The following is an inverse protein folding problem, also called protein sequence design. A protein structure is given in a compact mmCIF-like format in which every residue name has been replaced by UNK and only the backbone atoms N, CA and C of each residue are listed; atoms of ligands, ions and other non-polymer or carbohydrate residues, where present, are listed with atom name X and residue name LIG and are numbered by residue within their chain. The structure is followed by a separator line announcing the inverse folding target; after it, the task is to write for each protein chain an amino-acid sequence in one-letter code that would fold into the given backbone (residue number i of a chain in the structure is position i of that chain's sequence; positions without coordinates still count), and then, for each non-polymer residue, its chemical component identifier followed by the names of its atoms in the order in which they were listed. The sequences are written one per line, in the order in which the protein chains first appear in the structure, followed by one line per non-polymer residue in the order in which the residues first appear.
data_IF_676685662661
#
_entry.id   IF_676685662661
#
_cell.length_a   1.000
_cell.length_b   1.000
_cell.length_c   1.000
_cell.angle_alpha   90.00
_cell.angle_beta   90.00
_cell.angle_gamma   90.00
#
_symmetry.space_group_name_H-M   'P 1'
#
loop_
_entity.id
_entity.type
_entity.pdbx_description
1 polymer ?
#
# COMPACT_ATOMS: atom_id res chain seq x y z
N UNK A 1 -30.63 -11.70 -17.85
CA UNK A 1 -30.21 -10.48 -17.64
C UNK A 1 -29.59 -10.31 -16.82
N UNK A 2 -29.33 -10.05 -14.91
CA UNK A 2 -28.78 -9.83 -14.18
C UNK A 2 -27.50 -9.85 -14.25
N UNK A 3 -27.36 -11.13 -14.85
CA UNK A 3 -25.28 -12.05 -14.50
C UNK A 3 -24.68 -10.96 -15.95
N UNK A 4 -25.20 -10.47 -16.64
CA UNK A 4 -24.53 -9.78 -17.57
C UNK A 4 -23.66 -8.21 -17.07
N UNK A 5 -24.85 -7.34 -16.14
CA UNK A 5 -24.06 -6.14 -15.74
C UNK A 5 -22.78 -6.47 -15.11
N UNK A 6 -22.87 -7.79 -14.28
CA UNK A 6 -22.02 -7.98 -12.79
C UNK A 6 -20.43 -8.08 -13.96
N UNK A 7 -20.78 -8.92 -14.61
CA UNK A 7 -19.32 -9.26 -15.45
C UNK A 7 -19.11 -7.96 -16.20
N UNK A 8 -19.86 -7.23 -16.72
CA UNK A 8 -19.52 -5.89 -17.66
C UNK A 8 -18.98 -4.96 -16.34
N UNK A 9 -19.45 -4.89 -15.04
CA UNK A 9 -18.85 -4.43 -14.49
C UNK A 9 -17.79 -4.39 -14.16
N UNK A 10 -17.43 -5.55 -13.88
CA UNK A 10 -16.12 -6.35 -13.34
C UNK A 10 -14.76 -5.99 -14.32
N UNK A 11 -16.10 -6.42 -15.67
CA UNK A 11 -14.70 -6.34 -16.68
C UNK A 11 -14.39 -4.10 -17.02
N UNK A 12 -15.61 -3.38 -16.76
CA UNK A 12 -15.05 -2.40 -16.85
C UNK A 12 -14.22 -1.33 -15.80
N UNK A 13 -14.08 -2.17 -14.37
CA UNK A 13 -13.55 -1.88 -13.36
C UNK A 13 -12.05 -2.26 -14.02
N UNK A 14 -11.26 -3.82 -14.45
CA UNK A 14 -10.50 -4.33 -15.02
C UNK A 14 -10.02 -3.22 -16.19
N UNK A 15 -10.66 -3.24 -16.96
CA UNK A 15 -10.35 -2.28 -18.01
C UNK A 15 -10.05 -0.74 -17.85
N UNK A 16 -10.51 -0.07 -17.16
CA UNK A 16 -10.13 0.95 -16.30
C UNK A 16 -8.98 1.28 -15.35
N UNK A 17 -8.48 0.30 -14.91
CA UNK A 17 -7.18 0.13 -13.91
C UNK A 17 -6.33 -0.27 -15.27
N UNK A 18 -6.39 -1.10 -16.12
CA UNK A 18 -5.35 -1.24 -17.43
C UNK A 18 -5.45 0.19 -17.99
N UNK A 19 -6.03 0.92 -17.98
CA UNK A 19 -6.10 2.11 -18.97
C UNK A 19 -5.37 3.18 -18.03
N UNK A 20 -5.73 3.45 -16.62
CA UNK A 20 -4.82 4.09 -15.83
C UNK A 20 -3.61 3.81 -16.23
N UNK A 21 -2.96 2.83 -15.92
CA UNK A 21 -1.21 2.22 -15.63
C UNK A 21 -1.06 2.20 -17.22
N UNK A 22 -1.67 1.81 -18.10
CA UNK A 22 -1.43 2.49 -19.82
C UNK A 22 -0.48 3.50 -20.19
N UNK A 23 -1.63 4.43 -19.65
CA UNK A 23 -1.98 6.06 -19.62
C UNK A 23 -0.55 6.74 -18.77
N UNK A 24 0.04 5.88 -17.75
CA UNK A 24 1.39 6.38 -17.03
C UNK A 24 2.55 5.92 -17.65
N UNK A 25 2.51 4.37 -18.53
CA UNK A 25 3.54 4.07 -19.42
C UNK A 25 3.90 4.99 -20.06
N UNK A 26 2.54 5.64 -20.70
CA UNK A 26 3.18 6.64 -21.66
C UNK A 26 3.66 7.55 -21.57
N UNK A 27 2.92 8.49 -20.45
CA UNK A 27 3.46 9.29 -19.91
C UNK A 27 4.76 9.72 -19.34
N UNK A 28 5.30 8.84 -18.58
CA UNK A 28 6.55 8.22 -18.17
C UNK A 28 7.67 8.12 -19.53
N UNK A 29 7.44 7.72 -20.63
CA UNK A 29 7.89 7.54 -21.61
C UNK A 29 8.16 8.91 -22.32
N UNK A 30 7.22 9.87 -22.16
CA UNK A 30 7.47 11.19 -22.65
C UNK A 30 7.94 12.10 -21.74
N UNK A 31 8.11 11.61 -20.15
CA UNK A 31 8.98 12.15 -19.23
C UNK A 31 10.58 11.95 -19.47
N UNK A 32 10.41 10.81 -19.39
CA UNK A 32 12.17 10.75 -20.48
C UNK A 32 12.46 11.77 -21.66
N UNK A 33 11.86 11.68 -22.34
CA UNK A 33 12.14 12.34 -23.93
C UNK A 33 12.08 13.98 -23.08
N UNK A 34 11.25 14.56 -22.42
CA UNK A 34 11.52 15.99 -22.06
C UNK A 34 12.42 16.54 -20.83
N UNK A 35 12.72 15.49 -19.90
CA UNK A 35 13.65 15.53 -19.41
C UNK A 35 14.73 15.52 -20.22
N UNK A 36 15.51 15.01 -21.46
CA UNK A 36 16.48 14.90 -22.42
C UNK A 36 16.50 16.11 -22.87
N UNK A 37 15.58 16.49 -23.47
CA UNK A 37 14.99 17.91 -24.61
C UNK A 37 15.28 19.33 -23.81
N UNK A 38 14.73 19.24 -22.38
CA UNK A 38 14.07 21.00 -22.07
C UNK A 38 14.10 20.81 -20.87
N UNK A 39 14.29 21.93 -20.02
CA UNK A 39 14.28 22.55 -18.49
C UNK A 39 12.89 23.23 -18.67
N UNK A 40 12.11 23.32 -19.72
CA UNK A 40 10.58 24.46 -19.31
C UNK A 40 10.00 23.31 -17.93
N UNK A 41 10.30 21.90 -17.96
CA UNK A 41 9.72 20.97 -16.87
C UNK A 41 9.60 22.14 -15.45
N UNK A 42 10.55 22.78 -15.19
CA UNK A 42 11.19 23.08 -13.89
C UNK A 42 10.28 24.51 -13.75
N UNK A 43 10.02 25.15 -14.66
CA UNK A 43 9.90 26.71 -14.68
C UNK A 43 9.10 27.73 -13.85
N UNK A 44 7.91 26.58 -13.61
CA UNK A 44 6.76 26.79 -13.26
C UNK A 44 6.96 27.35 -11.37
N UNK A 45 8.15 26.79 -10.24
CA UNK A 45 8.16 27.32 -9.41
C UNK A 45 9.92 27.79 -9.39
N UNK A 46 10.06 29.14 -8.55
CA UNK A 46 11.30 29.49 -8.07
C UNK A 46 12.07 28.48 -7.72
N UNK A 47 12.02 27.78 -6.47
CA UNK A 47 12.20 26.77 -5.34
C UNK A 47 13.06 25.34 -6.10
N UNK A 48 11.94 25.79 -7.14
CA UNK A 48 12.40 24.34 -7.86
C UNK A 48 13.63 24.18 -9.02
N UNK A 49 13.60 26.01 -9.80
CA UNK A 49 14.13 26.11 -10.41
C UNK A 49 15.90 25.89 -10.02
N UNK A 50 15.58 26.11 -8.69
CA UNK A 50 16.88 26.84 -8.36
C UNK A 50 17.42 25.36 -7.56
N UNK A 51 16.83 24.61 -7.24
CA UNK A 51 17.31 22.87 -6.69
C UNK A 51 17.51 22.05 -8.08
N UNK A 52 16.99 22.49 -8.97
CA UNK A 52 17.47 21.70 -9.96
C UNK A 52 18.67 22.28 -10.65
N UNK A 53 18.97 23.61 -11.25
CA UNK A 53 20.30 24.03 -11.40
C UNK A 53 21.33 23.70 -10.64
N UNK A 54 20.70 23.44 -9.14
CA UNK A 54 22.29 22.87 -8.51
C UNK A 54 22.35 21.54 -9.50
N UNK A 55 21.57 20.01 -9.49
CA UNK A 55 22.28 19.45 -10.35
C UNK A 55 22.00 18.85 -10.89
N UNK A 56 21.60 19.54 -12.28
CA UNK A 56 21.20 19.66 -13.58
C UNK A 56 21.53 18.39 -14.25
N UNK A 57 22.96 18.16 -14.71
CA UNK A 57 23.48 17.05 -15.56
C UNK A 57 22.98 15.54 -14.57
N UNK A 58 23.57 15.23 -13.08
CA UNK A 58 23.27 14.41 -12.16
C UNK A 58 21.18 14.06 -12.11
N UNK A 59 21.01 15.21 -11.95
CA UNK A 59 19.10 15.23 -11.93
C UNK A 59 18.92 14.52 -12.99
N UNK A 60 19.19 14.37 -14.31
CA UNK A 60 18.51 14.01 -15.98
C UNK A 60 18.92 12.33 -16.33
N UNK A 61 20.00 12.14 -15.56
CA UNK A 61 20.36 10.58 -15.45
C UNK A 61 20.18 9.65 -14.48
N UNK A 62 19.57 10.23 -13.61
CA UNK A 62 19.34 9.48 -11.95
C UNK A 62 17.77 9.16 -12.75
N UNK A 63 17.17 10.15 -13.01
CA UNK A 63 15.66 10.23 -13.37
C UNK A 63 15.05 9.66 -14.75
N UNK A 64 16.22 9.74 -15.49
CA UNK A 64 16.28 8.65 -16.63
C UNK A 64 16.17 6.96 -16.42
N UNK A 65 17.14 7.04 -15.37
CA UNK A 65 17.28 5.66 -14.80
C UNK A 65 16.49 4.88 -13.79
N UNK A 66 15.93 6.03 -13.19
CA UNK A 66 14.51 5.67 -12.21
C UNK A 66 13.29 5.48 -12.45
N UNK A 67 13.06 6.25 -13.77
CA UNK A 67 11.31 6.34 -14.92
C UNK A 67 11.63 4.97 -15.49
N UNK A 68 13.06 4.67 -15.91
CA UNK A 68 13.17 3.65 -16.91
C UNK A 68 12.74 2.39 -15.87
N UNK A 69 13.12 2.05 -14.96
CA UNK A 69 13.12 0.76 -13.77
C UNK A 69 11.25 1.40 -13.51
N UNK A 70 10.70 2.55 -13.10
CA UNK A 70 9.57 2.55 -12.32
C UNK A 70 8.51 1.80 -13.77
N UNK A 71 8.70 2.29 -15.20
CA UNK A 71 8.20 1.65 -16.45
C UNK A 71 7.69 0.29 -16.01
N UNK A 72 9.31 -0.39 -15.86
CA UNK A 72 9.04 -1.86 -15.98
C UNK A 72 8.21 -1.77 -14.73
N UNK A 73 7.96 -1.36 -13.27
CA UNK A 73 7.31 -2.03 -12.30
C UNK A 73 5.69 -1.74 -12.46
N UNK A 74 5.32 -0.42 -13.55
CA UNK A 74 3.91 -0.44 -14.14
C UNK A 74 3.42 -1.40 -15.26
N UNK A 75 4.77 -2.68 -15.84
CA UNK A 75 4.17 -3.11 -16.75
C UNK A 75 3.87 -4.72 -15.76
N UNK A 76 4.55 -4.66 -14.75
CA UNK A 76 4.10 -5.61 -13.45
C UNK A 76 3.06 -5.62 -12.86
N UNK A 77 2.39 -4.30 -12.94
CA UNK A 77 0.94 -3.75 -12.04
C UNK A 77 0.08 -4.17 -13.26
N UNK A 78 0.15 -4.29 -14.39
CA UNK A 78 -0.56 -4.52 -15.65
C UNK A 78 -0.85 -6.08 -15.51
N UNK A 79 0.51 -6.99 -15.11
CA UNK A 79 0.53 -8.38 -15.14
C UNK A 79 0.00 -8.86 -13.96
N UNK A 80 -0.14 -7.73 -12.86
CA UNK A 80 -1.25 -8.20 -11.58
C UNK A 80 -2.39 -8.08 -12.13
N UNK A 81 -3.16 -6.79 -12.71
CA UNK A 81 -4.50 -6.88 -12.60
C UNK A 81 -5.16 -7.69 -13.99
N UNK A 82 -4.17 -8.37 -14.78
CA UNK A 82 -4.57 -9.66 -15.67
C UNK A 82 -4.45 -10.65 -15.37
N UNK A 83 -3.79 -11.23 -13.91
CA UNK A 83 -3.72 -12.23 -13.25
C UNK A 83 -5.12 -12.22 -12.43
N UNK A 84 -5.35 -11.10 -11.54
CA UNK A 84 -6.90 -10.74 -11.13
C UNK A 84 -7.54 -11.16 -11.69
N UNK A 85 -8.04 -10.61 -12.88
CA UNK A 85 -8.83 -11.05 -13.84
C UNK A 85 -9.37 -12.38 -14.07
N UNK A 86 -8.25 -13.25 -15.01
CA UNK A 86 -8.43 -14.18 -14.97
C UNK A 86 -8.47 -15.32 -13.75
N UNK A 87 -8.17 -14.99 -12.09
CA UNK A 87 -8.25 -15.67 -11.35
C UNK A 87 -9.95 -15.74 -10.58
N UNK A 88 -10.78 -14.20 -11.24
CA UNK A 88 -12.09 -14.19 -10.99
C UNK A 88 -12.95 -14.76 -11.89
N UNK A 89 -11.95 -15.02 -12.93
CA UNK A 89 -13.30 -15.48 -14.42
C UNK A 89 -13.58 -16.78 -13.83
N UNK A 90 -12.24 -17.82 -13.31
CA UNK A 90 -12.56 -18.93 -12.86
C UNK A 90 -13.42 -19.34 -12.10
N UNK A 91 -13.62 -18.00 -10.81
CA UNK A 91 -14.20 -18.55 -9.75
C UNK A 91 -15.58 -17.82 -9.96
N UNK A 92 -16.18 -17.11 -11.35
CA UNK A 92 -17.58 -16.29 -11.25
C UNK A 92 -17.90 -17.63 -12.73
N UNK A 93 -17.03 -18.35 -13.51
CA UNK A 93 -17.68 -19.22 -14.80
C UNK A 93 -17.33 -20.41 -14.12
N UNK A 94 -19.22 -20.96 -13.70
CA UNK A 94 -19.46 -22.31 -13.57
C UNK A 94 -18.97 -23.24 -14.28
N UNK A 95 -18.53 -23.27 -15.79
CA UNK A 95 -17.68 -23.98 -16.62
C UNK A 95 -16.37 -24.42 -16.20
N UNK A 96 -15.60 -23.67 -16.33
CA UNK A 96 -14.11 -22.94 -15.75
C UNK A 96 -14.06 -23.83 -14.61
N UNK A 97 -15.02 -23.76 -12.92
CA UNK A 97 -15.01 -24.25 -12.15
C UNK A 97 -14.73 -25.41 -12.59
N UNK A 98 -15.86 -26.36 -12.71
CA UNK A 98 -16.12 -27.64 -13.28
C UNK A 98 -15.13 -28.20 -13.74
N UNK A 99 -14.67 -28.01 -14.88
CA UNK A 99 -13.20 -28.41 -15.58
C UNK A 99 -12.35 -28.69 -14.65
N UNK A 100 -11.72 -27.87 -14.14
CA UNK A 100 -11.06 -27.91 -12.48
C UNK A 100 -11.13 -28.63 -11.20
N UNK A 101 -12.57 -28.53 -11.09
CA UNK A 101 -12.82 -29.23 -10.06
C UNK A 101 -12.84 -30.54 -10.24
N UNK A 102 -13.13 -31.43 -11.12
CA UNK A 102 -13.51 -32.42 -12.00
C UNK A 102 -11.42 -33.49 -11.53
N UNK A 103 -10.67 -32.33 -12.34
CA UNK A 103 -9.23 -32.43 -12.15
C UNK A 103 -8.67 -32.77 -11.01
N UNK A 104 -9.37 -32.06 -9.81
CA UNK A 104 -8.11 -31.91 -8.09
C UNK A 104 -9.34 -32.98 -7.80
N UNK A 105 -10.52 -33.63 -8.05
CA UNK A 105 -10.97 -34.83 -7.54
C UNK A 105 -10.77 -36.21 -8.09
N UNK A 106 -10.35 -36.22 -9.09
CA UNK A 106 -9.48 -37.09 -9.68
C UNK A 106 -8.16 -37.45 -8.65
N UNK A 107 -7.93 -36.60 -7.74
CA UNK A 107 -7.34 -37.25 -6.70
C UNK A 107 -7.56 -37.40 -5.66
N UNK A 108 -6.61 -39.01 -5.17
CA UNK A 108 -7.17 -39.05 -3.43
C UNK A 108 -7.15 -37.82 -2.37
N UNK A 109 -7.84 -37.01 -2.51
CA UNK A 109 -7.86 -36.04 -1.02
C UNK A 109 -7.74 -37.07 0.12
N UNK A 110 -6.83 -36.43 1.04
CA UNK A 110 -7.29 -36.80 2.13
C UNK A 110 -7.72 -36.17 3.06
N UNK A 111 -9.41 -37.38 3.92
CA UNK A 111 -9.49 -36.61 5.31
C UNK A 111 -9.02 -35.93 5.89
N UNK A 112 -9.47 -34.89 6.48
CA UNK A 112 -8.81 -34.59 7.48
C UNK A 112 -9.63 -34.33 8.66
N UNK A 113 -9.12 -35.09 9.85
CA UNK A 113 -10.24 -35.17 11.20
C UNK A 113 -10.75 -34.24 11.76
N UNK A 114 -9.96 -33.03 11.97
CA UNK A 114 -9.88 -31.85 12.56
C UNK A 114 -11.44 -31.12 12.10
N UNK A 115 -11.40 -31.00 10.82
CA UNK A 115 -12.84 -30.23 10.12
C UNK A 115 -13.45 -30.87 9.46
N UNK A 116 -14.85 -30.69 9.81
CA UNK A 116 -15.88 -31.10 8.95
C UNK A 116 -16.35 -30.05 7.89
N UNK A 117 -15.06 -29.92 6.88
CA UNK A 117 -15.75 -29.89 6.10
C UNK A 117 -15.62 -30.59 4.90
N UNK A 118 -16.37 -30.48 3.76
CA UNK A 118 -16.37 -31.71 2.66
C UNK A 118 -15.56 -31.70 1.79
N UNK A 119 -15.09 -32.46 1.26
CA UNK A 119 -13.98 -33.13 0.42
C UNK A 119 -13.87 -31.90 -1.01
N UNK A 120 -15.64 -31.63 -1.05
CA UNK A 120 -15.20 -30.49 -2.65
C UNK A 120 -15.30 -28.93 -1.73
N UNK A 121 -15.24 -28.81 -0.68
CA UNK A 121 -14.91 -27.24 0.21
C UNK A 121 -13.47 -27.78 0.22
N UNK A 122 -12.54 -28.20 0.79
CA UNK A 122 -11.24 -28.46 0.59
C UNK A 122 -10.98 -28.61 -0.80
N UNK A 123 -11.20 -29.17 -1.86
CA UNK A 123 -11.00 -28.67 -3.39
C UNK A 123 -10.89 -27.32 -3.49
N UNK A 124 -12.06 -26.82 -3.07
CA UNK A 124 -12.43 -25.16 -3.18
C UNK A 124 -11.51 -24.09 -2.79
N UNK A 125 -10.71 -24.14 -1.56
CA UNK A 125 -9.90 -23.30 -0.91
C UNK A 125 -8.32 -24.19 -1.79
N UNK A 126 -7.92 -25.14 -1.57
CA UNK A 126 -7.49 -25.66 -2.25
C UNK A 126 -6.68 -24.95 -4.17
N UNK A 127 -8.01 -24.82 -4.37
CA UNK A 127 -8.14 -24.11 -5.97
C UNK A 127 -7.74 -22.97 -5.47
N UNK A 128 -7.81 -21.83 -4.56
CA UNK A 128 -7.49 -20.85 -4.50
C UNK A 128 -6.20 -20.28 -3.86
N UNK A 129 -5.75 -21.31 -3.65
CA UNK A 129 -4.49 -21.17 -2.83
C UNK A 129 -3.33 -21.81 -3.88
N UNK A 130 -3.48 -22.49 -4.66
CA UNK A 130 -2.65 -23.04 -6.04
C UNK A 130 -2.64 -21.95 -6.78
N UNK A 131 -3.39 -21.25 -7.26
CA UNK A 131 -4.22 -19.77 -8.04
C UNK A 131 -3.14 -18.61 -7.51
N UNK A 132 -3.18 -18.75 -6.53
CA UNK A 132 -2.27 -17.32 -5.55
C UNK A 132 -0.68 -17.97 -5.84
N UNK A 133 -0.50 -18.96 -5.60
CA UNK A 133 1.14 -19.30 -5.46
C UNK A 133 1.53 -19.55 -7.04
N UNK A 134 0.77 -19.82 -7.80
CA UNK A 134 1.42 -20.04 -8.94
C UNK A 134 1.20 -18.55 -9.73
N UNK A 135 0.68 -17.62 -9.34
CA UNK A 135 0.67 -16.22 -9.68
C UNK A 135 1.83 -15.36 -9.43
N UNK A 136 2.07 -15.78 -8.00
CA UNK A 136 3.63 -14.71 -7.75
C UNK A 136 4.70 -16.13 -7.73
N UNK A 137 4.59 -16.50 -8.03
CA UNK A 137 5.70 -17.76 -9.25
C UNK A 137 5.85 -17.23 -10.21
N UNK A 138 5.08 -16.71 -10.90
CA UNK A 138 5.19 -16.57 -12.71
C UNK A 138 5.55 -14.83 -12.81
N UNK A 139 5.19 -14.32 -11.26
CA UNK A 139 5.10 -13.02 -11.27
C UNK A 139 6.59 -12.29 -10.98
N UNK A 140 7.64 -12.90 -9.64
CA UNK A 140 8.94 -13.71 -9.75
C UNK A 140 9.96 -13.68 -11.16
N UNK A 141 9.14 -14.86 -11.67
CA UNK A 141 9.75 -15.36 -12.77
C UNK A 141 9.89 -14.28 -14.36
N UNK A 142 9.32 -13.70 -14.10
CA UNK A 142 8.75 -12.25 -15.01
C UNK A 142 9.60 -11.12 -14.91
N UNK A 143 9.85 -10.86 -13.59
CA UNK A 143 10.12 -9.59 -13.50
C UNK A 143 11.44 -9.76 -12.27
N UNK A 144 11.84 -10.47 -11.86
CA UNK A 144 12.86 -10.63 -10.87
C UNK A 144 14.39 -10.25 -12.03
N UNK A 145 14.26 -10.88 -13.03
CA UNK A 145 15.33 -11.13 -13.82
C UNK A 145 15.18 -10.24 -14.29
N UNK A 146 14.75 -8.91 -14.42
CA UNK A 146 14.80 -7.86 -15.37
C UNK A 146 14.77 -6.37 -14.91
N UNK A 147 14.24 -6.10 -13.27
CA UNK A 147 14.64 -4.79 -12.76
C UNK A 147 15.84 -4.64 -12.01
N UNK A 148 16.81 -5.67 -12.09
CA UNK A 148 18.21 -5.55 -11.40
C UNK A 148 18.13 -4.73 -10.02
N UNK A 149 17.16 -5.44 -9.18
CA UNK A 149 17.46 -5.63 -7.66
C UNK A 149 18.14 -7.00 -7.68
N UNK A 150 19.29 -6.12 -6.62
CA UNK A 150 20.90 -6.85 -6.62
C UNK A 150 20.24 -7.98 -5.82
N UNK A 151 20.89 -9.13 -6.24
CA UNK A 151 21.38 -10.59 -5.71
C UNK A 151 19.52 -10.93 -4.81
N UNK A 152 18.24 -10.95 -5.48
CA UNK A 152 17.36 -11.26 -4.56
C UNK A 152 17.27 -12.77 -4.42
N UNK A 153 17.60 -13.10 -2.93
CA UNK A 153 18.13 -14.39 -2.70
C UNK A 153 16.40 -15.31 -3.18
N UNK A 154 16.14 -15.93 -4.19
CA UNK A 154 14.94 -16.97 -4.53
C UNK A 154 14.66 -17.87 -3.66
N UNK A 155 16.16 -18.41 -2.68
CA UNK A 155 15.90 -19.17 -1.63
C UNK A 155 14.76 -18.83 -0.54
N UNK A 156 15.12 -17.46 0.19
CA UNK A 156 14.68 -16.76 0.67
C UNK A 156 13.12 -16.53 0.86
N UNK A 157 12.93 -15.83 -0.55
CA UNK A 157 12.04 -15.71 -1.18
C UNK A 157 11.12 -16.37 -1.67
N UNK A 158 11.44 -17.98 -1.73
CA UNK A 158 10.01 -19.26 -1.51
C UNK A 158 9.94 -19.45 -0.69
N UNK A 159 10.87 -19.23 0.56
CA UNK A 159 10.71 -19.72 1.75
C UNK A 159 9.41 -19.05 2.48
N UNK A 160 9.99 -17.74 2.74
CA UNK A 160 8.88 -16.61 2.99
C UNK A 160 7.41 -16.95 1.91
N UNK A 161 7.42 -17.11 0.87
CA UNK A 161 6.39 -17.39 -0.08
C UNK A 161 5.58 -18.34 0.40
N UNK A 162 6.51 -19.52 0.68
CA UNK A 162 5.71 -20.45 1.23
C UNK A 162 5.15 -20.52 2.74
N UNK A 163 6.00 -19.92 3.73
CA UNK A 163 5.65 -19.34 4.88
C UNK A 163 4.15 -18.87 5.19
N UNK A 164 4.17 -17.46 3.86
CA UNK A 164 2.90 -16.75 3.60
C UNK A 164 2.14 -17.48 3.27
N UNK A 165 2.21 -18.20 2.11
CA UNK A 165 0.80 -19.20 2.12
C UNK A 165 0.14 -20.08 2.67
N UNK A 166 1.34 -20.97 3.48
CA UNK A 166 0.68 -22.00 4.55
C UNK A 166 0.74 -21.54 5.61
N UNK A 167 0.88 -20.01 5.85
CA UNK A 167 -0.07 -19.10 6.99
C UNK A 167 -1.18 -18.82 6.79
N UNK A 168 -0.91 -18.13 5.92
CA UNK A 168 -1.83 -17.16 5.61
C UNK A 168 -3.30 -18.40 5.08
N UNK A 169 -3.28 -19.32 4.36
CA UNK A 169 -3.90 -20.70 3.81
C UNK A 169 -4.66 -21.13 5.22
N UNK A 170 -3.46 -21.90 5.77
CA UNK A 170 -4.50 -22.27 6.84
C UNK A 170 -4.67 -21.86 8.23
N UNK A 171 -3.87 -20.74 8.26
CA UNK A 171 -4.97 -19.67 9.50
C UNK A 171 -6.06 -19.09 8.71
N UNK A 172 -6.31 -18.41 7.41
CA UNK A 172 -7.92 -18.45 6.74
C UNK A 172 -9.01 -19.57 6.90
N UNK A 173 -8.02 -20.79 6.42
CA UNK A 173 -9.24 -21.48 6.58
C UNK A 173 -9.74 -21.88 8.11
N UNK A 174 -8.54 -22.02 9.37
CA UNK A 174 -8.99 -22.34 10.31
C UNK A 174 -9.83 -21.18 10.77
N UNK A 175 -9.68 -20.12 10.70
CA UNK A 175 -10.45 -19.11 11.06
C UNK A 175 -11.58 -18.72 10.34
N UNK A 176 -12.11 -19.21 8.59
CA UNK A 176 -13.48 -19.57 8.36
C UNK A 176 -13.85 -20.54 8.69
N UNK A 177 -13.35 -22.13 9.49
CA UNK A 177 -13.88 -22.93 9.78
C UNK A 177 -14.45 -22.67 11.66
N UNK A 178 -13.71 -21.99 11.95
CA UNK A 178 -14.00 -21.59 13.04
C UNK A 178 -15.51 -20.55 13.54
N UNK A 179 -15.26 -19.90 12.41
CA UNK A 179 -16.15 -18.77 11.83
C UNK A 179 -17.81 -19.68 11.96
N UNK A 180 -17.49 -20.34 10.58
CA UNK A 180 -18.56 -21.43 10.10
C UNK A 180 -19.30 -22.36 11.59
N UNK A 181 -18.29 -22.64 12.41
CA UNK A 181 -18.54 -23.77 13.41
C UNK A 181 -19.38 -23.04 14.75
N UNK A 182 -18.95 -21.87 14.80
CA UNK A 182 -19.37 -21.46 16.35
C UNK A 182 -19.80 -20.05 16.15
N UNK A 183 -20.18 -19.45 14.76
CA UNK A 183 -20.89 -18.00 14.44
C UNK A 183 -22.16 -18.05 13.78
N UNK A 184 -22.94 -17.98 13.59
CA UNK A 184 -24.40 -17.69 12.44
C UNK A 184 -24.07 -16.21 12.25
N UNK A 185 -24.22 -16.17 10.37
CA UNK A 185 -24.43 -15.33 9.46
C UNK A 185 -23.94 -14.01 10.11
N UNK A 186 -25.04 -13.86 11.11
CA UNK A 186 -24.75 -12.56 11.33
C UNK A 186 -23.48 -11.56 12.46
N UNK A 187 -23.11 -13.00 13.18
CA UNK A 187 -21.83 -12.87 14.08
C UNK A 187 -20.66 -12.45 13.25
N UNK A 188 -20.63 -13.54 12.12
CA UNK A 188 -19.29 -13.22 10.96
C UNK A 188 -19.08 -12.06 10.77
N UNK A 189 -19.99 -10.95 10.22
CA UNK A 189 -19.74 -9.62 10.23
C UNK A 189 -19.10 -8.72 11.57
N UNK A 190 -20.13 -9.09 12.42
CA UNK A 190 -19.26 -8.38 14.07
C UNK A 190 -17.95 -8.87 14.14
N UNK A 191 -17.55 -9.86 13.93
CA UNK A 191 -15.76 -10.46 14.48
C UNK A 191 -15.04 -9.94 13.34
N UNK A 192 -15.45 -10.00 11.89
CA UNK A 192 -15.14 -9.15 10.99
C UNK A 192 -14.78 -7.92 11.41
N UNK A 193 -15.09 -7.46 11.24
CA UNK A 193 -15.28 -5.96 12.28
C UNK A 193 -14.24 -5.43 13.21
N UNK A 194 -14.68 -6.26 14.27
CA UNK A 194 -13.47 -6.58 15.58
C UNK A 194 -12.20 -6.95 15.34
N UNK A 195 -11.92 -7.38 14.40
CA UNK A 195 -10.70 -8.57 13.91
C UNK A 195 -9.69 -7.29 12.98
N UNK A 196 -10.66 -6.42 12.35
CA UNK A 196 -10.09 -5.40 11.00
C UNK A 196 -9.86 -4.56 12.31
N UNK A 197 -10.39 -3.75 12.97
CA UNK A 197 -9.95 -2.86 14.49
C UNK A 197 -9.15 -3.25 14.73
N UNK A 198 -9.18 -4.63 15.43
CA UNK A 198 -8.19 -5.14 16.20
C UNK A 198 -6.40 -5.27 15.37
N UNK A 199 -6.67 -6.02 14.36
CA UNK A 199 -5.40 -5.65 13.30
C UNK A 199 -5.06 -4.30 13.23
N UNK A 200 -5.34 -3.92 12.95
CA UNK A 200 -5.26 -1.93 12.56
C UNK A 200 -4.42 -1.68 13.90
N UNK A 201 -5.11 -1.90 15.26
CA UNK A 201 -4.41 -1.19 16.30
C UNK A 201 -3.64 -1.92 16.54
N UNK A 202 -3.00 -3.74 16.56
CA UNK A 202 -2.20 -4.55 16.66
C UNK A 202 -1.23 -3.91 16.03
N UNK A 203 -0.85 -3.80 14.32
CA UNK A 203 0.36 -3.68 13.36
C UNK A 203 0.82 -2.48 13.58
N UNK A 204 -0.17 -1.39 13.74
CA UNK A 204 0.78 0.23 14.03
C UNK A 204 1.54 0.22 15.29
N UNK A 205 0.86 -0.66 16.40
CA UNK A 205 1.61 -0.63 17.47
C UNK A 205 3.27 -1.70 17.71
N UNK A 206 3.13 -2.90 16.51
CA UNK A 206 4.09 -3.66 16.47
C UNK A 206 5.13 -3.40 16.25
N UNK A 207 5.05 -2.44 14.66
CA UNK A 207 6.32 -1.65 14.42
C UNK A 207 6.71 -0.43 15.15
N UNK A 208 5.99 -0.27 16.27
CA UNK A 208 6.46 1.02 17.02
C UNK A 208 6.81 0.40 18.45
N UNK A 209 8.00 -0.92 18.23
CA UNK A 209 8.62 -0.99 19.68
C UNK A 209 9.15 0.40 20.34
N UNK A 210 9.95 -0.15 21.76
CA UNK A 210 10.39 1.11 22.34
C UNK A 210 11.67 1.60 21.56
N UNK A 211 11.41 3.14 20.96
CA UNK A 211 12.29 3.46 19.76
C UNK A 211 14.03 3.41 21.26
N UNK A 212 13.94 3.49 22.40
CA UNK A 212 14.80 3.22 23.02
C UNK A 212 16.03 2.31 22.87
N UNK A 213 14.84 0.71 23.32
CA UNK A 213 15.59 -0.32 22.91
C UNK A 213 16.52 -0.67 21.32
N UNK A 214 15.51 0.51 20.17
CA UNK A 214 16.24 0.05 19.01
C UNK A 214 17.13 0.87 18.58
N UNK A 215 18.14 1.89 19.83
CA UNK A 215 18.96 2.53 19.62
C UNK A 215 19.09 4.44 18.75
N UNK A 216 17.47 4.26 19.08
CA UNK A 216 17.30 5.85 19.00
C UNK A 216 17.24 7.01 20.23
N UNK A 217 17.99 8.00 19.81
CA UNK A 217 18.25 9.00 20.59
C UNK A 217 17.41 10.01 20.40
N UNK A 218 17.04 10.72 21.90
CA UNK A 218 15.87 11.85 21.81
C UNK A 218 16.50 12.99 21.37
N UNK A 219 15.56 13.89 20.69
CA UNK A 219 16.11 15.06 20.31
C UNK A 219 15.55 16.05 21.28
N UNK A 220 17.33 16.59 21.79
CA UNK A 220 16.44 17.94 23.01
C UNK A 220 16.04 19.21 22.17
N UNK A 221 14.77 19.17 22.48
CA UNK A 221 14.00 20.40 21.96
C UNK A 221 14.53 22.12 21.79
N UNK A 222 15.79 22.27 22.97
CA UNK A 222 16.18 23.35 23.14
C UNK A 222 17.03 24.23 22.16
N UNK A 223 17.91 22.99 21.39
CA UNK A 223 18.36 22.89 20.18
C UNK A 223 17.63 23.50 18.98
N UNK A 224 16.09 23.19 18.83
CA UNK A 224 15.55 23.49 17.83
C UNK A 224 14.53 25.57 17.93
N UNK A 225 14.73 25.74 16.63
CA UNK A 225 14.02 26.71 16.63
C UNK A 225 12.79 27.25 17.63
N UNK A 226 12.49 28.35 17.67
CA UNK A 226 11.53 29.11 18.67
C UNK A 226 9.83 28.27 18.18
N UNK A 227 10.12 28.60 16.78
CA UNK A 227 8.21 28.29 15.97
C UNK A 227 7.95 26.51 15.88
N UNK A 228 9.20 26.02 16.16
CA UNK A 228 9.28 24.09 16.28
C UNK A 228 8.98 23.97 17.69
N UNK A 229 9.37 24.84 18.64
CA UNK A 229 9.26 24.32 19.79
C UNK A 229 8.47 24.69 20.67
N UNK A 230 7.81 25.61 19.81
CA UNK A 230 6.16 25.87 20.40
C UNK A 230 5.09 25.16 19.74
N UNK A 231 5.42 24.96 18.28
CA UNK A 231 4.61 23.34 17.57
C UNK A 231 4.73 22.15 18.49
N UNK A 232 5.67 21.80 18.96
CA UNK A 232 5.96 20.56 19.76
C UNK A 232 4.82 20.51 20.99
N UNK A 233 5.29 22.24 21.41
CA UNK A 233 4.75 21.93 22.71
C UNK A 233 2.91 22.32 22.58
N UNK A 234 2.37 22.40 21.62
CA UNK A 234 1.21 22.76 20.91
C UNK A 234 0.44 21.31 20.79
N UNK A 235 0.74 20.42 20.11
CA UNK A 235 0.94 19.14 19.78
C UNK A 235 1.04 17.89 20.91
N UNK A 236 1.41 18.25 22.24
CA UNK A 236 1.75 17.78 23.33
C UNK A 236 2.41 16.25 23.25
N UNK A 237 3.59 16.63 22.40
CA UNK A 237 4.61 15.47 22.04
C UNK A 237 5.57 15.35 23.72
N UNK A 238 6.26 16.52 24.18
CA UNK A 238 6.42 16.13 25.05
C UNK A 238 8.13 16.11 24.43
N UNK A 239 9.02 15.18 25.43
CA UNK A 239 10.22 14.79 24.96
C UNK A 239 10.21 13.40 23.96
N UNK A 240 9.28 13.40 23.31
CA UNK A 240 8.64 11.82 22.58
C UNK A 240 8.83 12.16 20.54
N UNK A 241 10.33 12.76 20.75
CA UNK A 241 10.91 12.84 18.95
C UNK A 241 12.50 12.15 19.47
N UNK A 242 12.33 11.19 17.89
CA UNK A 242 13.86 9.83 18.44
C UNK A 242 14.37 9.97 17.39
N UNK A 243 15.77 10.40 17.32
CA UNK A 243 16.50 10.30 15.60
C UNK A 243 17.60 9.05 16.26
N UNK A 244 17.80 8.68 14.79
CA UNK A 244 19.06 7.48 14.84
C UNK A 244 19.43 7.87 13.89
N UNK A 245 20.82 8.30 13.77
CA UNK A 245 21.40 9.28 13.10
C UNK A 245 22.29 7.86 12.25
N UNK A 246 21.82 6.81 11.36
CA UNK A 246 22.05 5.65 10.53
C UNK A 246 23.06 6.00 9.57
N UNK A 247 24.51 5.63 9.06
CA UNK A 247 24.84 5.24 7.78
C UNK A 247 24.20 4.71 6.90
N UNK A 248 23.01 4.39 7.47
CA UNK A 248 22.11 4.00 6.18
C UNK A 248 21.53 4.77 4.90
N UNK A 249 21.77 4.97 3.87
CA UNK A 249 21.30 5.55 2.75
C UNK A 249 19.71 5.42 2.34
N UNK A 250 19.07 5.04 3.35
CA UNK A 250 17.55 4.84 3.50
C UNK A 250 17.23 5.75 4.53
N UNK A 251 17.03 7.04 4.53
CA UNK A 251 16.42 8.27 4.89
C UNK A 251 14.40 7.76 5.03
N UNK A 252 14.35 7.74 6.98
CA UNK A 252 12.59 7.61 6.81
C UNK A 252 12.13 8.45 8.12
N UNK A 253 11.26 9.03 7.95
CA UNK A 253 10.55 9.76 9.14
C UNK A 253 8.96 9.69 9.47
N UNK A 254 8.58 9.14 10.15
CA UNK A 254 7.24 9.21 10.64
C UNK A 254 6.58 9.67 11.78
N UNK A 255 5.40 9.77 11.75
CA UNK A 255 4.67 9.76 12.95
C UNK A 255 4.27 8.26 13.29
N UNK A 256 3.92 8.17 14.96
CA UNK A 256 3.97 6.89 15.63
C UNK A 256 2.65 7.69 16.29
N UNK A 257 1.19 7.22 16.25
CA UNK A 257 0.02 7.66 16.86
C UNK A 257 -0.79 7.22 17.78
N UNK A 258 -1.40 7.08 19.02
CA UNK A 258 -2.55 5.77 18.97
C UNK A 258 -3.39 7.07 19.87
N UNK A 259 -4.73 6.80 20.66
CA UNK A 259 -5.57 7.38 21.37
C UNK A 259 -5.10 8.24 22.31
N UNK A 260 -3.57 7.98 22.86
CA UNK A 260 -2.93 7.98 24.03
C UNK A 260 -1.96 9.35 24.01
N UNK A 261 -1.06 8.20 23.22
CA UNK A 261 0.77 8.90 22.99
C UNK A 261 0.93 9.16 21.53
N UNK A 262 1.67 9.97 21.41
CA UNK A 262 2.68 10.71 19.80
C UNK A 262 3.70 10.56 19.86
N UNK A 263 4.02 10.02 18.92
CA UNK A 263 6.00 10.04 18.86
C UNK A 263 6.22 10.24 17.80
N UNK A 264 7.14 11.16 17.15
CA UNK A 264 8.24 11.47 15.99
C UNK A 264 9.62 10.40 15.79
N UNK A 265 9.61 9.82 14.87
CA UNK A 265 10.86 8.69 14.48
C UNK A 265 11.80 9.30 13.45
N UNK A 266 12.99 9.99 12.93
CA UNK A 266 13.76 10.01 12.35
C UNK A 266 14.86 9.18 12.79
N UNK A 267 15.12 8.27 11.33
CA UNK A 267 15.77 7.88 10.79
C UNK A 267 16.99 7.92 9.42
N UNK A 268 17.85 8.15 9.70
CA UNK A 268 19.08 8.63 8.81
C UNK A 268 20.31 9.48 8.82
N UNK A 269 20.90 9.08 7.82
CA UNK A 269 22.26 10.20 7.70
C UNK A 269 21.97 11.60 7.63
N UNK A 270 20.91 11.71 6.72
CA UNK A 270 20.51 13.47 6.80
C UNK A 270 19.95 14.04 8.00
N UNK A 271 19.70 13.31 8.82
CA UNK A 271 19.54 13.93 10.40
C UNK A 271 20.87 14.45 11.35
N UNK A 272 21.87 14.59 10.58
CA UNK A 272 23.42 15.21 11.18
C UNK A 272 23.21 16.32 10.93
N UNK A 273 22.41 16.84 9.97
CA UNK A 273 22.61 18.25 9.52
C UNK A 273 21.09 19.04 10.17
N UNK A 274 21.28 20.00 11.37
CA UNK A 274 20.34 20.84 11.55
C UNK A 274 19.05 21.28 10.41
N UNK A 275 19.58 21.77 9.48
CA UNK A 275 18.90 22.61 8.27
C UNK A 275 17.75 21.23 8.02
N UNK A 276 17.96 20.22 7.38
CA UNK A 276 17.25 19.01 7.20
C UNK A 276 16.47 18.35 7.92
N UNK A 277 17.07 18.13 9.35
CA UNK A 277 15.83 17.88 10.40
C UNK A 277 15.13 18.71 10.89
N UNK A 278 15.19 20.06 10.71
CA UNK A 278 14.28 20.96 10.73
C UNK A 278 12.93 21.03 10.18
N UNK A 279 13.51 20.71 8.85
CA UNK A 279 12.36 20.84 7.47
C UNK A 279 11.27 19.83 7.80
N UNK A 280 11.84 18.25 7.89
CA UNK A 280 11.63 17.19 8.03
C UNK A 280 11.01 16.97 9.19
N UNK A 281 11.55 17.45 10.40
CA UNK A 281 10.08 17.82 11.46
C UNK A 281 9.33 18.16 11.14
N UNK A 282 9.51 19.73 11.13
CA UNK A 282 8.02 20.67 11.09
C UNK A 282 7.04 20.07 10.10
N UNK A 283 7.24 19.05 8.73
CA UNK A 283 5.98 18.18 8.33
C UNK A 283 5.82 17.00 9.14
N UNK A 284 6.74 16.69 10.02
CA UNK A 284 6.13 15.39 11.08
C UNK A 284 5.44 15.78 12.01
N UNK A 285 5.76 17.23 12.38
CA UNK A 285 4.88 18.23 13.40
C UNK A 285 3.17 18.46 12.58
N UNK A 286 3.35 18.63 11.52
CA UNK A 286 2.11 19.11 10.84
C UNK A 286 0.94 17.92 10.96
N UNK A 287 1.98 16.15 10.71
CA UNK A 287 0.76 15.02 10.98
C UNK A 287 0.27 15.07 12.46
N UNK A 288 1.42 15.57 13.22
CA UNK A 288 1.18 15.57 14.72
C UNK A 288 -0.07 16.24 15.31
N UNK A 289 -0.12 17.08 14.78
CA UNK A 289 -1.00 18.36 14.51
C UNK A 289 -2.64 17.88 14.62
N UNK A 290 -2.62 17.27 13.30
CA UNK A 290 -3.35 16.59 12.54
C UNK A 290 -3.73 15.38 13.31
N UNK A 291 -3.09 14.61 13.83
CA UNK A 291 -3.04 13.43 14.00
C UNK A 291 -4.46 12.11 14.98
N UNK A 292 -4.99 13.27 15.29
CA UNK A 292 -6.38 12.85 15.65
C UNK A 292 -7.09 12.62 14.66
N UNK A 293 -7.39 13.36 13.62
CA UNK A 293 -8.42 13.68 12.22
C UNK A 293 -7.63 12.90 11.45
N UNK A 294 -6.10 12.00 11.50
CA UNK A 294 -5.86 11.51 10.80
C UNK A 294 -6.42 9.84 10.87
N UNK A 295 -6.35 9.55 12.32
CA UNK A 295 -6.61 8.36 13.08
C UNK A 295 -7.98 8.01 12.74
N UNK A 296 -8.75 9.08 13.43
CA UNK A 296 -9.94 9.08 12.63
C UNK A 296 -10.88 8.83 11.46
N UNK A 297 -9.83 9.44 10.58
CA UNK A 297 -10.41 9.41 9.30
C UNK A 297 -10.11 7.83 8.82
N UNK A 298 -8.65 7.12 8.92
CA UNK A 298 -8.26 5.63 8.49
C UNK A 298 -9.42 4.99 9.39
N UNK A 299 -9.59 4.85 10.51
CA UNK A 299 -10.64 4.07 11.46
C UNK A 299 -11.60 4.18 10.44
N UNK A 300 -12.12 6.00 10.34
CA UNK A 300 -13.67 5.34 9.33
C UNK A 300 -14.03 4.97 8.33
N UNK A 301 -12.48 5.18 7.53
CA UNK A 301 -12.27 4.12 5.93
C UNK A 301 -12.01 2.76 6.26
N UNK A 302 -11.71 2.55 7.17
CA UNK A 302 -10.91 1.09 7.30
C UNK A 302 -13.29 0.30 7.94
N UNK A 303 -13.51 0.92 8.22
CA UNK A 303 -15.09 0.63 8.89
C UNK A 303 -15.91 0.75 7.42
N UNK A 304 -15.98 1.50 6.60
CA UNK A 304 -16.37 1.93 5.37
C UNK A 304 -15.95 0.67 4.42
N UNK A 305 -15.20 0.62 4.57
CA UNK A 305 -14.35 -0.33 3.81
C UNK A 305 -15.14 -2.10 4.32
N UNK A 306 -15.25 -2.28 5.50
CA UNK A 306 -15.68 -3.37 6.04
C UNK A 306 -16.85 -3.50 5.74
N UNK A 307 -17.86 -2.21 5.66
CA UNK A 307 -19.26 -2.49 5.24
C UNK A 307 -19.64 -2.07 3.77
N UNK A 308 -18.99 -1.78 3.05
CA UNK A 308 -18.61 -2.10 1.76
C UNK A 308 -18.43 -3.84 1.24
N UNK A 309 -17.18 -3.85 1.92
CA UNK A 309 -17.36 -5.81 1.78
C UNK A 309 -17.94 -6.54 1.79
N UNK A 310 -18.74 -6.44 3.08
CA UNK A 310 -20.33 -7.16 3.98
C UNK A 310 -21.27 -7.14 2.64
N UNK A 311 -21.13 -6.12 2.12
CA UNK A 311 -22.54 -5.77 1.53
C UNK A 311 -21.99 -6.24 0.27
N UNK A 312 -20.94 -6.40 -0.64
CA UNK A 312 -20.39 -7.07 -1.51
C UNK A 312 -20.27 -8.41 -1.90
N UNK A 313 -19.94 -9.05 -0.41
CA UNK A 313 -20.28 -9.92 -0.49
C UNK A 313 -21.18 -10.67 -0.10
N UNK A 314 -22.16 -10.20 1.08
CA UNK A 314 -23.91 -10.34 0.49
C UNK A 314 -24.52 -10.54 -0.45
N UNK A 315 -24.27 -9.06 -1.35
CA UNK A 315 -25.44 -9.04 -2.50
C UNK A 315 -24.48 -9.90 -3.55
N UNK A 316 -23.00 -10.72 -3.74
CA UNK A 316 -22.96 -10.60 -4.87
C UNK A 316 -22.36 -13.05 -4.26
N UNK A 317 -22.17 -12.81 -3.41
CA UNK A 317 -21.89 -14.35 -2.73
C UNK A 317 -23.21 -15.00 -2.91
N UNK A 318 -24.12 -14.58 -2.32
CA UNK A 318 -26.07 -15.05 -2.19
C UNK A 318 -26.84 -15.06 -3.26
N UNK A 319 -25.81 -14.96 -4.27
CA UNK A 319 -26.14 -15.25 -6.11
C UNK A 319 -25.75 -15.50 -7.09
N UNK A 320 -24.62 -15.66 -6.80
CA UNK A 320 -23.40 -16.09 -8.22
C UNK A 320 -22.70 -16.39 -7.95
N UNK A 321 -21.85 -16.76 -6.57
CA UNK A 321 -20.66 -17.04 -6.27
C UNK A 321 -20.94 -18.38 -5.81
N UNK A 322 -21.72 -19.09 -5.10
CA UNK A 322 -22.25 -20.52 -4.68
C UNK A 322 -21.99 -21.70 -5.92
N UNK A 323 -20.84 -22.63 -5.27
CA UNK A 323 -20.83 -23.13 -6.20
C UNK A 323 -22.32 -24.69 -5.44
N UNK A 324 -22.52 -25.39 -6.30
CA UNK A 324 -23.86 -26.58 -5.88
C UNK A 324 -23.21 -27.19 -5.30
N UNK A 325 -21.66 -27.69 -5.18
CA UNK A 325 -20.90 -28.63 -4.42
C UNK A 325 -20.91 -27.84 -3.46
N UNK A 326 -21.00 -26.47 -2.51
CA UNK A 326 -20.17 -26.20 -1.32
C UNK A 326 -20.91 -25.70 -0.61
N UNK A 327 -21.08 -25.20 0.56
CA UNK A 327 -21.84 -24.72 1.36
C UNK A 327 -21.86 -23.22 0.84
N UNK A 328 -22.90 -22.17 1.46
CA UNK A 328 -22.81 -20.81 0.66
C UNK A 328 -21.93 -20.27 1.77
N UNK A 329 -21.83 -20.44 3.01
CA UNK A 329 -20.26 -20.00 3.48
C UNK A 329 -19.60 -20.30 3.50
N UNK A 330 -19.20 -21.55 2.84
CA UNK A 330 -17.75 -21.55 2.76
C UNK A 330 -17.48 -21.00 1.08
N UNK A 331 -18.11 -20.76 0.36
CA UNK A 331 -18.45 -19.98 -1.06
C UNK A 331 -18.23 -18.62 -0.34
N UNK A 332 -18.76 -17.91 0.48
CA UNK A 332 -18.47 -16.37 1.17
C UNK A 332 -16.95 -16.13 1.50
N UNK A 333 -16.73 -17.10 2.36
CA UNK A 333 -15.18 -17.48 3.21
C UNK A 333 -14.40 -17.16 1.65
N UNK A 334 -14.49 -17.72 0.51
CA UNK A 334 -13.56 -17.91 -0.42
C UNK A 334 -13.66 -16.57 -1.24
N UNK A 335 -14.60 -16.09 -1.67
CA UNK A 335 -15.02 -14.65 -1.98
C UNK A 335 -14.45 -13.84 -1.30
N UNK A 336 -14.16 -13.71 0.41
CA UNK A 336 -13.88 -13.04 1.21
C UNK A 336 -12.48 -12.84 1.04
N UNK A 337 -11.50 -14.08 0.94
CA UNK A 337 -9.96 -14.13 0.50
C UNK A 337 -9.52 -13.52 -0.77
N UNK A 338 -10.46 -14.01 -1.65
CA UNK A 338 -9.77 -13.78 -2.88
C UNK A 338 -10.15 -11.78 -2.64
N UNK A 339 -11.62 -11.57 -2.46
CA UNK A 339 -11.51 -9.99 -1.96
C UNK A 339 -10.18 -9.40 -1.23
N UNK A 340 -9.38 -9.92 -0.01
CA UNK A 340 -8.50 -9.46 0.72
C UNK A 340 -7.09 -9.96 -0.73
N UNK A 341 -7.08 -10.76 -1.17
CA UNK A 341 -6.26 -11.19 -1.85
C UNK A 341 -6.03 -9.69 -3.04
N UNK A 342 -6.66 -9.66 -4.04
CA UNK A 342 -7.16 -9.06 -5.40
C UNK A 342 -7.40 -7.66 -5.58
N UNK A 343 -8.80 -7.65 -4.46
CA UNK A 343 -10.10 -6.68 -4.97
C UNK A 343 -9.47 -5.86 -3.89
N UNK A 344 -8.92 -5.51 -3.17
CA UNK A 344 -8.66 -4.55 -1.86
C UNK A 344 -7.52 -3.43 -2.90
N UNK A 345 -7.48 -3.70 -4.00
CA UNK A 345 -6.40 -2.77 -4.62
C UNK A 345 -7.74 -1.50 -5.33
N UNK A 346 -9.03 -1.83 -5.83
CA UNK A 346 -9.79 -0.92 -5.77
C UNK A 346 -10.04 0.08 -4.93
N UNK A 347 -9.89 -0.35 -3.54
CA UNK A 347 -9.77 0.74 -2.23
C UNK A 347 -8.61 1.56 -2.21
N UNK A 348 -7.61 1.07 -2.33
CA UNK A 348 -6.23 2.06 -2.49
C UNK A 348 -6.48 3.64 -2.73
N UNK A 349 -7.40 3.45 -3.87
CA UNK A 349 -7.46 5.29 -4.28
C UNK A 349 -8.20 6.24 -2.70
N UNK A 350 -8.79 5.43 -2.06
CA UNK A 350 -9.28 6.34 -0.94
C UNK A 350 -8.65 6.77 -0.27
N UNK A 351 -7.29 5.60 0.12
CA UNK A 351 -6.35 5.81 1.15
C UNK A 351 -5.35 6.26 0.68
N UNK A 352 -5.06 6.47 -0.41
CA UNK A 352 -4.53 7.32 -1.49
C UNK A 352 -4.59 8.74 -1.41
N UNK A 353 -5.46 9.57 -1.87
CA UNK A 353 -6.43 10.62 -1.73
C UNK A 353 -6.05 11.23 -0.26
N UNK A 354 -6.64 10.45 0.47
CA UNK A 354 -6.69 11.11 1.82
C UNK A 354 -5.34 11.33 2.57
N UNK A 355 -4.20 10.36 1.95
CA UNK A 355 -2.85 10.37 2.55
C UNK A 355 -2.32 11.67 2.07
N UNK A 356 -2.66 11.79 0.81
CA UNK A 356 -2.08 12.81 0.23
C UNK A 356 -2.97 14.36 0.67
N UNK A 357 -4.03 13.80 1.26
CA UNK A 357 -4.37 16.01 1.52
C UNK A 357 -3.63 15.80 3.17
N UNK A 358 -3.16 14.97 3.56
CA UNK A 358 -2.79 15.07 4.84
C UNK A 358 -0.93 15.53 4.26
N UNK A 359 -0.51 14.94 3.72
CA UNK A 359 1.34 15.43 3.27
C UNK A 359 0.32 17.05 2.54
N UNK A 360 0.09 17.47 2.12
CA UNK A 360 -0.33 18.81 1.63
C UNK A 360 -0.47 19.63 3.21
N UNK A 361 -1.22 18.84 3.82
CA UNK A 361 -1.73 20.07 5.26
C UNK A 361 -0.10 19.62 5.64
N UNK A 362 0.41 18.70 6.27
CA UNK A 362 1.69 18.85 6.84
C UNK A 362 2.77 19.34 5.76
N UNK A 363 2.93 19.87 5.02
CA UNK A 363 3.48 21.08 3.83
C UNK A 363 3.39 22.36 4.54
N UNK A 364 1.90 22.23 4.28
CA UNK A 364 1.60 23.46 5.12
C UNK A 364 1.52 24.15 6.24
N UNK A 365 1.43 23.26 7.11
CA UNK A 365 2.04 23.54 8.59
C UNK A 365 3.74 24.05 8.48
N UNK A 366 4.64 23.10 7.86
CA UNK A 366 5.91 23.41 7.80
C UNK A 366 5.84 24.82 6.97
N UNK A 367 5.30 25.21 6.59
CA UNK A 367 4.92 26.80 5.46
C UNK A 367 5.00 27.77 6.82
N UNK A 368 4.20 27.30 7.21
CA UNK A 368 3.51 28.44 8.97
C UNK A 368 4.52 28.63 9.51
N UNK A 369 5.52 27.72 9.80
CA UNK A 369 6.37 27.56 10.69
C UNK A 369 7.77 28.02 9.97
N UNK A 370 7.39 28.74 8.88
CA UNK A 370 9.35 29.28 8.25
C UNK A 370 10.04 28.65 7.47
N UNK A 371 9.48 27.12 7.38
CA UNK A 371 10.51 25.27 7.27
C UNK A 371 9.85 25.00 5.58
N UNK A 372 9.60 25.59 5.08
CA UNK A 372 9.33 25.39 3.83
C UNK A 372 10.75 25.43 2.86
N UNK A 373 11.56 26.37 3.08
CA UNK A 373 13.01 26.68 2.26
C UNK A 373 13.29 24.97 2.82
N UNK A 374 13.73 24.71 4.30
CA UNK A 374 14.44 23.34 4.57
C UNK A 374 13.65 22.37 4.14
N UNK A 375 12.67 21.94 3.99
CA UNK A 375 11.66 21.26 3.39
C UNK A 375 11.89 21.11 2.38
N UNK A 376 11.84 21.63 1.05
CA UNK A 376 11.90 21.65 0.25
C UNK A 376 13.44 20.93 -0.37
N UNK A 377 14.48 21.26 0.42
CA UNK A 377 16.06 20.90 0.67
C UNK A 377 16.02 19.15 0.69
N UNK A 378 15.40 19.30 1.90
CA UNK A 378 14.85 17.69 2.38
C UNK A 378 14.49 16.89 1.60
N UNK A 379 12.91 17.15 1.28
CA UNK A 379 12.12 16.36 0.20
C UNK A 379 12.92 15.92 -1.29
N UNK A 380 13.60 16.84 -1.95
CA UNK A 380 14.42 17.15 -3.10
C UNK A 380 15.63 16.04 -2.91
N UNK A 381 16.92 16.12 -2.14
CA UNK A 381 17.67 15.61 -1.90
C UNK A 381 17.00 13.79 -1.45
N UNK A 382 16.22 13.97 -0.92
CA UNK A 382 15.89 12.21 -0.43
C UNK A 382 15.10 11.67 -1.75
N UNK A 383 14.59 12.27 -2.64
CA UNK A 383 13.57 11.40 -3.61
C UNK A 383 14.27 11.33 -5.15
N UNK A 384 15.01 12.62 -5.18
CA UNK A 384 15.71 12.90 -6.77
C UNK A 384 16.09 11.59 -7.20
N UNK A 385 16.73 10.45 -6.65
CA UNK A 385 17.67 9.36 -6.85
C UNK A 385 16.54 7.78 -6.62
N UNK A 386 15.19 7.88 -5.93
CA UNK A 386 14.27 6.95 -5.22
C UNK A 386 13.24 6.81 -6.70
N UNK A 387 12.37 8.23 -6.85
CA UNK A 387 11.38 7.76 -7.85
C UNK A 387 11.32 8.83 -8.87
N UNK A 388 10.46 8.53 -9.46
CA UNK A 388 10.22 9.20 -10.86
C UNK A 388 9.57 10.73 -10.09
N UNK A 389 10.29 11.97 -10.18
CA UNK A 389 10.24 13.01 -10.11
C UNK A 389 8.74 13.27 -10.13
N UNK A 390 8.17 13.23 -10.98
CA UNK A 390 6.93 13.54 -11.77
C UNK A 390 5.58 12.41 -12.11
N UNK A 391 4.85 12.19 -12.33
CA UNK A 391 4.00 11.21 -12.26
C UNK A 391 2.44 11.79 -13.22
N UNK A 392 1.94 11.34 -13.57
CA UNK A 392 0.68 12.10 -14.02
C UNK A 392 -0.60 11.99 -13.58
N UNK A 393 -1.43 12.88 -12.81
CA UNK A 393 -2.30 13.51 -12.09
C UNK A 393 -3.28 12.23 -11.33
N UNK A 394 -3.86 11.75 -12.85
CA UNK A 394 -4.61 10.73 -12.68
C UNK A 394 -4.01 9.73 -12.09
N UNK A 395 -3.12 8.53 -12.19
CA UNK A 395 -2.45 7.61 -11.70
C UNK A 395 -1.57 8.04 -10.47
N UNK A 396 -0.99 9.49 -10.22
CA UNK A 396 -1.08 10.09 -9.14
C UNK A 396 -2.23 9.72 -7.49
N UNK A 397 -3.31 10.37 -7.74
CA UNK A 397 -4.38 10.71 -7.10
C UNK A 397 -5.19 9.41 -7.05
N UNK A 398 -5.11 8.38 -7.54
CA UNK A 398 -5.31 7.04 -7.34
C UNK A 398 -4.77 6.09 -7.08
N UNK A 399 -3.12 5.75 -6.96
CA UNK A 399 -2.25 4.91 -6.98
C UNK A 399 -0.76 5.40 -6.23
N UNK A 400 -0.61 6.67 -5.68
CA UNK A 400 0.57 7.10 -5.19
C UNK A 400 -0.25 6.99 -3.44
N UNK A 401 1.05 6.51 -2.51
CA UNK A 401 0.91 7.01 -1.51
C UNK A 401 1.30 8.63 -0.94
N UNK A 402 1.72 8.60 -1.41
CA UNK A 402 2.08 10.08 -1.41
C UNK A 402 2.08 11.13 -2.44
N UNK A 403 1.93 12.50 -2.85
CA UNK A 403 1.71 13.49 -3.53
C UNK A 403 3.44 13.39 -4.72
N UNK A 404 3.42 13.87 -5.85
CA UNK A 404 4.55 13.53 -6.45
C UNK A 404 5.28 14.43 -5.68
N UNK A 405 7.18 14.78 -5.52
CA UNK A 405 7.42 15.53 -5.36
C UNK A 405 7.37 16.92 -5.97
N UNK A 406 7.56 17.09 -7.24
CA UNK A 406 7.09 17.67 -8.02
C UNK A 406 5.59 18.54 -7.61
N UNK A 407 4.81 17.98 -7.27
CA UNK A 407 3.48 18.63 -6.94
C UNK A 407 3.67 19.26 -5.47
N UNK A 408 4.25 18.45 -4.37
CA UNK A 408 4.53 19.05 -3.34
C UNK A 408 5.45 20.52 -3.42
N UNK A 409 6.74 20.71 -4.24
CA UNK A 409 7.37 21.12 -4.38
C UNK A 409 6.94 22.73 -5.06
N UNK A 410 5.88 22.60 -5.68
CA UNK A 410 5.49 23.63 -6.70
C UNK A 410 4.65 24.44 -5.38
N UNK A 411 3.97 24.05 -4.57
CA UNK A 411 2.98 24.78 -3.47
C UNK A 411 4.24 25.32 -2.42
N UNK A 412 5.48 25.46 -2.57
CA UNK A 412 6.23 26.21 -1.52
C UNK A 412 6.65 27.61 -1.93
N UNK A 413 6.42 27.66 -3.24
CA UNK A 413 6.48 28.72 -3.74
C UNK A 413 5.17 29.23 -2.99
#
# INVERSE_FOLDING_TARGET
MKISKLKIFYFLCIFFAISIVSYEIIFMKQYINDISNSTEIFQESKILTQLYDLVNDIFKIEQKNITEKYIALLWLQIYEILTCLVISLIFISKKARKIIFKKLNENNTTEIPFLTLKKSEISYFTLLVILIFTSKIIKYLLFSCKIGFDAFDFRSQINNLIREIIFKSYAGLFFATFFLKFFKRKYIYITIIAFGLFLHFSISFKEMGDPTIAGYERIDPTTLDIQIKEAIAKCKLGNDIFVKQTGSFFTNAFIAINFVTKRIILDGEIFKRKYFTQGILSHELGHAMDGRNILFAKITLEILRFVFILFFVDCLVSKYFVDENVSRDCSSAVLFLFYLSYFHVCLKPMDNILSQIFEFRADSFAKSLSQHIPLANSLFIISFNKAPFISSKLYSALLYTHPTIYDRLKKFD
#
